data_IF_407419872191
#
_entry.id   IF_407419872191
#
_cell.length_a   1.000
_cell.length_b   1.000
_cell.length_c   1.000
_cell.angle_alpha   90.00
_cell.angle_beta   90.00
_cell.angle_gamma   90.00
#
_symmetry.space_group_name_H-M   'P 1'
#
loop_
_entity.id
_entity.type
_entity.pdbx_description
1 polymer ?
#
# COMPACT_ATOMS: atom_id res chain seq x y z
N UNK A 1 -13.56 -5.14 -16.88
CA UNK A 1 -12.94 -4.78 -15.52
C UNK A 1 -12.36 -3.12 -15.75
N UNK A 2 -11.55 -2.78 -16.50
CA UNK A 2 -11.38 -1.00 -16.60
C UNK A 2 -12.05 -0.28 -16.84
N UNK A 3 -13.56 -0.58 -16.95
CA UNK A 3 -14.64 0.09 -17.19
C UNK A 3 -15.54 0.20 -15.92
N UNK A 4 -15.49 -0.65 -15.31
CA UNK A 4 -16.23 -0.67 -13.98
C UNK A 4 -15.38 0.20 -12.96
N UNK A 5 -13.94 0.46 -13.03
CA UNK A 5 -12.85 0.91 -12.45
C UNK A 5 -12.66 2.63 -13.01
N UNK A 6 -13.06 2.95 -14.07
CA UNK A 6 -12.61 4.09 -14.80
C UNK A 6 -14.13 4.85 -14.33
N UNK A 7 -15.15 4.39 -14.57
CA UNK A 7 -16.77 5.19 -13.45
C UNK A 7 -16.12 5.96 -12.20
N UNK A 8 -15.82 4.73 -11.43
CA UNK A 8 -15.71 4.98 -9.87
C UNK A 8 -14.07 5.54 -9.51
N UNK A 9 -13.17 5.39 -10.18
CA UNK A 9 -11.83 5.83 -10.03
C UNK A 9 -11.89 7.15 -10.60
N UNK A 10 -12.22 8.64 -10.45
CA UNK A 10 -12.52 9.91 -10.38
C UNK A 10 -11.57 10.91 -10.32
N UNK A 11 -10.96 10.76 -9.34
CA UNK A 11 -10.44 11.88 -8.61
C UNK A 11 -8.48 11.38 -8.55
N UNK A 12 -7.94 12.21 -8.98
CA UNK A 12 -6.39 12.26 -9.04
C UNK A 12 -5.92 12.25 -7.04
N UNK A 13 -6.63 13.01 -6.32
CA UNK A 13 -5.48 13.40 -5.45
C UNK A 13 -6.28 12.36 -3.97
N UNK A 14 -6.48 11.05 -4.48
CA UNK A 14 -6.88 9.92 -3.64
C UNK A 14 -6.28 8.66 -3.83
N UNK A 15 -6.34 7.87 -2.76
CA UNK A 15 -6.81 6.40 -3.12
C UNK A 15 -7.49 5.80 -2.76
N UNK A 16 -7.89 4.82 -4.18
CA UNK A 16 -9.02 3.65 -3.80
C UNK A 16 -8.75 2.35 -3.99
N UNK A 17 -9.59 1.34 -3.32
CA UNK A 17 -9.89 0.20 -2.58
C UNK A 17 -10.48 -0.85 -3.33
N UNK A 18 -10.64 -1.70 -4.37
CA UNK A 18 -11.67 -2.53 -5.34
C UNK A 18 -11.95 -3.12 -4.49
N UNK A 19 -12.91 -3.14 -3.91
CA UNK A 19 -13.75 -4.57 -3.03
C UNK A 19 -14.80 -5.35 -4.26
N UNK A 20 -14.56 -6.89 -3.80
CA UNK A 20 -15.31 -8.03 -4.58
C UNK A 20 -16.86 -6.78 -5.32
N UNK A 21 -17.48 -6.17 -4.54
CA UNK A 21 -19.14 -5.90 -5.31
C UNK A 21 -18.65 -4.29 -5.60
N UNK A 22 -17.82 -3.38 -4.89
CA UNK A 22 -17.64 -1.54 -5.14
C UNK A 22 -16.54 -1.49 -5.03
N UNK A 23 -15.63 -0.11 -5.50
CA UNK A 23 -14.78 0.67 -5.55
C UNK A 23 -15.06 1.56 -4.61
N UNK A 24 -14.14 1.95 -2.85
CA UNK A 24 -14.40 2.38 -2.29
C UNK A 24 -13.05 3.74 -2.03
N UNK A 25 -13.46 5.03 -2.13
CA UNK A 25 -12.78 5.72 -1.96
C UNK A 25 -12.82 6.16 -0.75
N UNK A 26 -10.94 6.51 -0.48
CA UNK A 26 -10.69 6.65 0.93
C UNK A 26 -10.17 8.35 1.14
N UNK A 27 -11.64 8.88 1.42
CA UNK A 27 -11.64 10.92 1.60
C UNK A 27 -11.11 11.08 1.65
N UNK A 28 -10.08 10.65 2.72
CA UNK A 28 -8.70 11.29 3.70
C UNK A 28 -7.49 11.86 2.91
N UNK A 29 -7.40 10.85 1.97
CA UNK A 29 -6.10 10.94 0.76
C UNK A 29 -5.61 9.81 2.27
N UNK A 30 -5.80 8.88 2.96
CA UNK A 30 -5.19 8.07 3.81
C UNK A 30 -5.05 6.45 2.81
N UNK A 31 -4.10 5.72 3.14
CA UNK A 31 -3.68 4.52 2.02
C UNK A 31 -4.52 3.04 3.30
N UNK A 32 -5.37 2.66 2.39
CA UNK A 32 -6.32 1.36 3.11
C UNK A 32 -5.21 0.39 3.09
N UNK A 33 -5.28 0.02 4.61
CA UNK A 33 -4.22 -1.43 5.37
C UNK A 33 -3.32 -2.37 3.88
N UNK A 34 -2.31 -1.85 3.95
CA UNK A 34 -1.41 -2.92 2.89
C UNK A 34 -1.85 -4.56 3.89
N UNK A 35 -2.35 -5.34 3.05
CA UNK A 35 -1.97 -6.71 3.33
C UNK A 35 -1.27 -7.81 2.84
N UNK A 36 -1.12 -8.71 3.23
CA UNK A 36 -0.07 -9.58 3.00
C UNK A 36 -0.93 -10.31 1.28
N UNK A 37 -2.38 -10.29 1.67
CA UNK A 37 -2.99 -11.04 0.24
C UNK A 37 -3.39 -10.11 -1.02
N UNK A 38 -3.16 -8.65 -0.78
CA UNK A 38 -3.52 -7.92 -2.00
C UNK A 38 -2.82 -8.02 -3.34
N UNK A 39 -1.58 -8.68 -3.38
CA UNK A 39 -1.27 -9.32 -4.55
C UNK A 39 -2.18 -10.56 -5.25
N UNK A 40 -3.02 -10.97 -4.45
CA UNK A 40 -3.47 -12.07 -5.03
C UNK A 40 -5.25 -11.92 -5.23
N UNK A 41 -5.44 -12.31 -6.45
CA UNK A 41 -6.63 -12.13 -6.97
C UNK A 41 -7.12 -10.54 -7.28
N UNK A 42 -5.72 -10.03 -7.64
CA UNK A 42 -6.20 -8.46 -7.73
C UNK A 42 -7.22 -7.31 -7.41
N UNK A 43 -7.89 -8.17 -5.84
CA UNK A 43 -8.77 -6.95 -5.14
C UNK A 43 -8.33 -6.15 -4.41
N UNK A 44 -6.94 -6.30 -3.45
CA UNK A 44 -6.49 -5.72 -1.71
C UNK A 44 -5.87 -4.81 -2.32
N UNK A 45 -5.11 -4.47 -3.93
CA UNK A 45 -4.03 -3.56 -3.86
C UNK A 45 -4.72 -2.14 -4.17
N UNK A 46 -3.78 -1.13 -3.55
CA UNK A 46 -4.82 0.08 -3.47
C UNK A 46 -4.72 0.64 -4.94
N UNK A 47 -5.18 1.81 -5.58
CA UNK A 47 -5.70 1.93 -6.81
C UNK A 47 -5.76 3.84 -6.96
N UNK A 48 -4.27 3.77 -7.82
CA UNK A 48 -4.88 5.46 -8.30
C UNK A 48 -4.85 5.78 -9.50
N UNK A 49 -5.53 7.01 -9.47
CA UNK A 49 -5.31 6.97 -11.31
C UNK A 49 -4.67 8.23 -11.36
N UNK A 50 -3.58 8.31 -12.56
CA UNK A 50 -2.77 9.29 -13.07
C UNK A 50 -3.44 9.75 -14.53
N UNK A 51 -1.96 10.25 -15.09
CA UNK A 51 -2.27 10.77 -16.31
C UNK A 51 -2.49 9.75 -17.15
N UNK A 52 -1.90 8.91 -17.08
CA UNK A 52 -2.13 7.36 -17.69
C UNK A 52 -3.48 6.66 -18.06
N UNK A 53 -3.92 7.00 -16.41
CA UNK A 53 -5.17 6.23 -16.38
C UNK A 53 -5.59 5.31 -14.72
N UNK A 54 -6.15 4.52 -14.65
CA UNK A 54 -6.05 4.11 -13.32
C UNK A 54 -5.19 2.78 -13.49
N UNK A 55 -4.64 3.05 -12.00
CA UNK A 55 -3.42 1.67 -11.89
C UNK A 55 -3.61 1.30 -10.22
N UNK A 56 -3.29 0.48 -10.26
CA UNK A 56 -2.29 -0.58 -9.26
C UNK A 56 -1.42 0.39 -8.55
N UNK A 57 -0.69 0.27 -6.94
CA UNK A 57 0.07 0.96 -6.62
C UNK A 57 1.43 -0.08 -6.68
N UNK A 58 2.71 -0.29 -7.09
CA UNK A 58 3.55 -0.74 -7.63
C UNK A 58 3.67 -1.51 -6.09
N UNK A 59 4.59 -2.80 -5.90
CA UNK A 59 5.42 -3.27 -4.38
C UNK A 59 5.73 -2.02 -3.96
N UNK A 60 6.95 -1.38 -4.55
CA UNK A 60 7.66 -0.19 -4.14
C UNK A 60 7.01 0.56 -3.76
N UNK A 61 5.75 1.27 -4.30
CA UNK A 61 4.85 2.64 -3.65
C UNK A 61 4.48 1.92 -2.37
N UNK A 62 4.07 0.65 -2.39
CA UNK A 62 3.61 0.05 -0.88
C UNK A 62 4.52 -0.18 -0.20
N UNK A 63 5.48 -0.16 -0.23
CA UNK A 63 6.67 -0.44 0.95
C UNK A 63 7.28 1.17 0.99
N UNK A 64 6.95 2.58 -0.07
CA UNK A 64 7.62 3.63 0.59
C UNK A 64 6.08 4.05 1.46
N UNK A 65 5.10 3.70 1.45
CA UNK A 65 3.81 3.88 2.00
C UNK A 65 3.85 3.67 3.73
N UNK A 66 4.58 2.35 3.60
CA UNK A 66 5.29 1.90 5.00
C UNK A 66 5.78 2.69 5.57
N UNK A 67 6.69 3.48 5.01
CA UNK A 67 7.73 4.52 5.46
C UNK A 67 9.17 3.68 5.29
N UNK A 68 9.55 2.70 4.43
CA UNK A 68 10.95 2.47 4.46
C UNK A 68 11.62 3.46 3.54
N UNK A 69 13.11 3.33 3.81
CA UNK A 69 13.98 4.23 3.33
C UNK A 69 13.54 4.50 1.44
N UNK A 70 14.17 5.39 0.88
CA UNK A 70 14.50 5.18 -0.33
C UNK A 70 15.49 4.46 -1.31
N UNK A 71 16.58 4.13 0.29
CA UNK A 71 17.46 3.82 -0.19
C UNK A 71 17.44 1.98 -0.18
N UNK A 72 16.29 1.67 0.60
CA UNK A 72 16.21 0.35 0.48
C UNK A 72 15.21 -0.49 -1.07
N UNK A 73 16.12 -1.72 -1.22
CA UNK A 73 15.68 -2.05 -2.86
C UNK A 73 15.65 -3.55 -2.49
N UNK A 74 14.39 -3.98 -3.47
CA UNK A 74 14.08 -5.29 -3.37
C UNK A 74 15.14 -6.29 -4.23
N UNK A 75 15.37 -7.19 -3.66
CA UNK A 75 16.42 -8.35 -4.35
C UNK A 75 15.68 -8.30 -5.89
N UNK A 76 16.37 -8.74 -6.89
CA UNK A 76 16.45 -9.13 -8.23
C UNK A 76 15.73 -10.82 -8.24
N UNK A 77 14.68 -10.56 -9.18
CA UNK A 77 13.83 -11.89 -9.98
C UNK A 77 12.85 -12.35 -8.64
N UNK A 78 12.57 -11.79 -7.90
CA UNK A 78 11.13 -12.32 -7.16
C UNK A 78 9.91 -11.22 -7.47
N UNK A 79 9.19 -11.92 -7.61
CA UNK A 79 7.66 -11.70 -8.90
C UNK A 79 7.20 -10.61 -7.58
N UNK A 80 6.32 -9.99 -8.54
CA UNK A 80 4.91 -8.80 -7.21
C UNK A 80 4.27 -9.53 -6.48
N UNK A 81 3.92 -10.79 -6.42
CA UNK A 81 2.81 -11.16 -6.19
C UNK A 81 3.54 -11.17 -4.92
N UNK A 82 4.83 -11.72 -4.59
CA UNK A 82 5.56 -12.36 -3.49
C UNK A 82 6.06 -10.92 -2.98
N UNK A 83 6.84 -9.79 -3.64
CA UNK A 83 6.72 -8.41 -3.22
C UNK A 83 5.85 -8.19 -2.46
N UNK A 84 4.66 -7.97 -3.43
CA UNK A 84 3.36 -7.32 -1.99
C UNK A 84 2.87 -8.06 -0.94
N UNK A 85 3.07 -9.82 -0.76
CA UNK A 85 2.75 -10.45 0.13
C UNK A 85 4.14 -10.31 1.56
N UNK A 86 5.31 -9.77 0.80
CA UNK A 86 6.22 -9.29 1.89
C UNK A 86 5.98 -7.70 2.25
N UNK A 87 5.47 -6.73 1.75
CA UNK A 87 4.89 -5.48 1.80
C UNK A 87 4.13 -5.65 2.71
N UNK A 88 2.78 -6.41 2.71
CA UNK A 88 2.03 -6.58 3.35
C UNK A 88 1.96 -7.11 4.76
N UNK A 89 3.03 -7.89 5.37
CA UNK A 89 3.21 -8.62 6.02
C UNK A 89 4.43 -7.20 7.06
N UNK A 90 5.20 -6.82 6.34
CA UNK A 90 5.81 -5.75 6.82
C UNK A 90 4.93 -4.88 7.81
N UNK A 91 5.93 -3.84 8.13
CA UNK A 91 5.30 -3.32 9.36
C UNK A 91 5.69 -1.16 8.60
N UNK A 92 4.30 -0.63 9.25
CA UNK A 92 4.80 0.77 9.08
C UNK A 92 6.11 1.08 9.89
N UNK A 93 6.69 1.49 9.12
CA UNK A 93 8.16 1.56 9.89
C UNK A 93 8.08 2.95 10.88
N UNK A 94 6.78 4.16 10.72
CA UNK A 94 6.96 5.25 11.60
C UNK A 94 6.53 4.77 12.94
N UNK A 95 5.48 3.94 12.98
CA UNK A 95 4.58 3.50 13.75
C UNK A 95 5.73 2.44 15.39
N UNK A 96 6.61 1.82 14.43
CA UNK A 96 7.27 0.63 14.77
C UNK A 96 8.62 1.91 16.11
N UNK A 97 9.34 3.02 14.58
CA UNK A 97 9.93 3.57 15.80
C UNK A 97 9.89 4.20 16.77
N UNK A 98 8.49 4.80 16.77
CA UNK A 98 7.86 5.46 18.04
C UNK A 98 7.61 4.40 19.06
N UNK A 99 7.15 2.94 19.00
CA UNK A 99 7.21 2.02 19.91
C UNK A 99 8.71 1.33 20.48
N UNK A 100 9.19 1.75 19.66
CA UNK A 100 10.97 1.67 19.80
C UNK A 100 11.36 2.35 20.75
N UNK A 101 11.25 3.84 20.42
CA UNK A 101 11.55 4.83 21.28
C UNK A 101 11.06 4.84 23.03
N UNK A 102 10.05 4.39 22.77
CA UNK A 102 9.14 4.40 24.02
C UNK A 102 9.59 2.97 25.03
N UNK A 103 10.07 2.15 24.37
CA UNK A 103 10.88 0.87 24.83
C UNK A 103 11.70 0.78 25.23
N UNK A 104 12.60 1.47 24.80
CA UNK A 104 13.98 2.16 24.88
C UNK A 104 14.04 3.03 26.27
N UNK A 105 12.93 3.95 26.15
CA UNK A 105 13.04 4.81 27.63
C UNK A 105 12.43 4.15 28.82
N UNK A 106 11.42 3.42 28.60
CA UNK A 106 10.68 2.07 29.58
C UNK A 106 12.39 1.39 30.49
N UNK A 107 13.29 0.63 29.28
CA UNK A 107 14.06 0.08 29.78
C UNK A 107 15.44 0.86 30.35
N UNK A 108 15.62 2.36 30.46
CA UNK A 108 16.46 2.86 31.24
C UNK A 108 16.18 3.38 32.46
N UNK A 109 14.97 3.05 33.25
CA UNK A 109 14.78 3.74 34.56
C UNK A 109 14.95 2.13 35.48
#
# INVERSE_FOLDING_TARGET
IYKELEDKVISKNTVYQWRRKYVRENKKGVCPTLTANMGMGGHNVPLIRDEKGIRKLTPLECLRLQGFPKTYKFPSGITDSRLYKQVGNSVSVPVIRRIAKEIAKAMEN
#
